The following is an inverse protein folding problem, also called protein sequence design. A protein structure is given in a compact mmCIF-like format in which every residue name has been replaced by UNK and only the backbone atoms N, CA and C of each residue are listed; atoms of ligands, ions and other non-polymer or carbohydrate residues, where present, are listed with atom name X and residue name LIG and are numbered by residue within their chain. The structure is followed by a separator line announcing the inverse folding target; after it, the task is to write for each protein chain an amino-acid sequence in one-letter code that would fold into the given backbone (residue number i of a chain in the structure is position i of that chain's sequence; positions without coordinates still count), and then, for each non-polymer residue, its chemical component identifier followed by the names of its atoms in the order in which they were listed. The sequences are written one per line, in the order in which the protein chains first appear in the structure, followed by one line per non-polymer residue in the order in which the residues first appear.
data_IF_057715471073
#
_entry.id   IF_057715471073
#
_cell.length_a   1.000
_cell.length_b   1.000
_cell.length_c   1.000
_cell.angle_alpha   90.00
_cell.angle_beta   90.00
_cell.angle_gamma   90.00
#
_symmetry.space_group_name_H-M   'P 1'
#
loop_
_entity.id
_entity.type
_entity.pdbx_description
1 polymer ?
#
# COMPACT_ATOMS: atom_id res chain seq x y z
N UNK A 1 18.05 -11.69 -1.35
CA UNK A 1 17.56 -11.97 -2.40
C UNK A 1 15.89 -11.18 -1.31
N UNK A 2 15.79 -10.42 -1.94
CA UNK A 2 14.94 -9.23 -1.63
C UNK A 2 13.57 -9.27 -1.89
N UNK A 3 12.83 -9.23 -1.53
CA UNK A 3 10.90 -10.12 -1.90
C UNK A 3 10.87 -8.48 -2.80
N UNK A 4 10.58 -8.43 -3.84
CA UNK A 4 9.86 -7.95 -4.91
C UNK A 4 8.86 -8.63 -5.05
N UNK A 5 7.36 -8.58 -4.73
CA UNK A 5 6.61 -9.34 -4.67
C UNK A 5 5.69 -8.55 -6.27
N UNK A 6 5.93 -8.98 -6.89
CA UNK A 6 5.45 -8.45 -8.28
C UNK A 6 4.57 -8.89 -8.91
N UNK A 7 3.26 -8.67 -8.41
CA UNK A 7 1.94 -8.61 -8.91
C UNK A 7 1.45 -7.83 -10.00
N UNK A 8 0.93 -8.16 -11.11
CA UNK A 8 0.52 -8.16 -12.32
C UNK A 8 -0.67 -8.13 -12.66
N UNK A 9 -1.55 -7.24 -12.52
CA UNK A 9 -3.36 -7.59 -12.76
C UNK A 9 -3.60 -6.89 -14.60
N UNK A 10 -3.92 -7.35 -15.15
CA UNK A 10 -4.07 -6.62 -16.71
C UNK A 10 -5.42 -5.62 -16.44
N UNK A 11 -6.04 -4.77 -16.39
CA UNK A 11 -6.88 -4.04 -16.61
C UNK A 11 -7.23 -3.13 -18.29
N UNK A 12 -7.93 -3.57 -18.75
CA UNK A 12 -8.07 -3.08 -20.16
C UNK A 12 -7.09 -3.30 -20.99
N UNK A 13 -6.07 -3.88 -21.09
CA UNK A 13 -4.71 -4.20 -21.51
C UNK A 13 -3.47 -3.45 -20.79
N UNK A 14 -3.86 -2.63 -19.62
CA UNK A 14 -2.74 -2.18 -19.06
C UNK A 14 -3.03 -2.99 -17.74
N UNK A 15 -1.29 -3.06 -17.52
CA UNK A 15 -0.84 -3.34 -16.26
C UNK A 15 -1.00 -2.81 -15.07
N UNK A 16 -1.60 -3.09 -14.07
CA UNK A 16 -1.51 -2.65 -12.49
C UNK A 16 -0.14 -2.96 -12.10
N UNK A 17 0.52 -2.15 -11.30
CA UNK A 17 1.88 -2.30 -10.87
C UNK A 17 1.59 -1.89 -9.10
N UNK A 18 2.25 -3.47 -8.53
CA UNK A 18 2.29 -3.19 -7.00
C UNK A 18 3.32 -3.25 -6.45
N UNK A 19 3.94 -2.05 -5.95
CA UNK A 19 5.21 -1.94 -5.68
C UNK A 19 5.47 -1.31 -4.13
N UNK A 20 6.30 -1.86 -3.11
CA UNK A 20 7.08 -1.15 -2.40
C UNK A 20 7.45 0.12 -2.57
N UNK A 21 8.54 0.40 -3.85
CA UNK A 21 9.31 1.57 -3.72
C UNK A 21 8.80 2.86 -4.53
N UNK A 22 7.85 2.66 -4.92
CA UNK A 22 7.06 3.45 -6.31
C UNK A 22 7.59 5.47 -6.01
N UNK A 23 8.06 5.95 -6.83
CA UNK A 23 7.87 7.16 -7.82
C UNK A 23 6.96 7.89 -7.73
N UNK A 24 6.86 9.33 -7.44
CA UNK A 24 5.68 10.03 -8.03
C UNK A 24 5.86 10.14 -9.46
N UNK A 25 6.79 10.21 -9.97
CA UNK A 25 7.20 10.35 -11.69
C UNK A 25 6.95 9.19 -12.56
N UNK A 26 6.32 8.03 -12.01
CA UNK A 26 6.55 6.62 -12.78
C UNK A 26 5.19 5.87 -11.81
N UNK A 27 4.66 7.04 -10.92
CA UNK A 27 3.17 6.56 -10.36
C UNK A 27 1.95 6.83 -11.31
N UNK A 28 0.99 5.95 -11.44
CA UNK A 28 -0.76 6.74 -12.11
C UNK A 28 -1.58 6.34 -10.61
N UNK A 29 -2.29 7.60 -10.55
CA UNK A 29 -2.90 7.52 -9.05
C UNK A 29 -4.05 7.06 -9.62
N UNK A 30 -4.94 6.40 -8.73
CA UNK A 30 -5.91 5.60 -9.13
C UNK A 30 -5.75 4.39 -9.98
N UNK A 31 -4.42 4.40 -10.59
CA UNK A 31 -4.20 3.04 -11.22
C UNK A 31 -3.27 1.92 -10.68
N UNK A 32 -2.24 2.45 -10.07
CA UNK A 32 -0.81 1.52 -9.24
C UNK A 32 -1.41 2.05 -8.08
N UNK A 33 -0.66 1.08 -7.18
CA UNK A 33 -0.55 0.93 -5.42
C UNK A 33 0.27 0.43 -5.09
N UNK A 34 0.95 1.29 -4.14
CA UNK A 34 2.02 1.28 -2.95
C UNK A 34 1.87 0.49 -2.10
N UNK A 35 2.24 -0.57 -1.87
CA UNK A 35 2.05 -1.57 -0.69
C UNK A 35 3.39 -1.29 -0.09
N UNK A 36 3.12 -1.68 1.50
CA UNK A 36 4.70 -1.78 2.07
C UNK A 36 5.51 -2.71 2.52
N UNK A 37 7.04 -1.93 2.52
CA UNK A 37 8.39 -2.73 2.57
C UNK A 37 8.02 -3.61 4.18
N UNK A 38 7.82 -4.80 4.37
CA UNK A 38 7.84 -5.41 5.55
C UNK A 38 9.09 -6.30 5.52
N UNK A 39 9.82 -6.22 6.79
CA UNK A 39 10.81 -7.61 7.15
C UNK A 39 10.35 -8.45 6.82
N UNK A 40 11.15 -9.62 6.58
CA UNK A 40 10.99 -11.33 7.06
C UNK A 40 10.14 -12.03 8.29
N UNK A 41 10.67 -10.95 9.37
CA UNK A 41 10.49 -11.32 11.00
C UNK A 41 8.73 -10.66 11.39
N UNK A 42 8.16 -10.04 9.98
CA UNK A 42 7.04 -9.43 10.30
C UNK A 42 6.11 -10.68 9.98
N UNK A 43 4.87 -10.35 11.54
CA UNK A 43 4.11 -11.47 11.30
C UNK A 43 2.85 -11.59 10.85
N UNK A 44 3.08 -13.41 10.12
CA UNK A 44 2.48 -13.58 8.43
C UNK A 44 0.77 -13.36 9.01
N UNK A 45 0.26 -13.82 10.23
CA UNK A 45 -0.98 -13.99 11.00
C UNK A 45 -1.22 -12.94 12.17
N UNK A 46 -2.07 -11.93 11.91
CA UNK A 46 -3.16 -11.50 12.44
C UNK A 46 -3.05 -12.46 14.46
N UNK A 47 -2.39 -11.46 15.17
CA UNK A 47 -2.55 -12.20 16.87
C UNK A 47 -3.91 -12.17 16.75
N UNK A 48 -4.39 -13.26 16.87
CA UNK A 48 -5.88 -14.06 17.46
C UNK A 48 -5.45 -14.39 18.55
N UNK A 49 -6.59 -13.55 19.68
CA UNK A 49 -6.16 -13.68 21.19
C UNK A 49 -6.65 -14.65 21.78
N UNK A 50 -5.94 -15.69 21.02
CA UNK A 50 -5.92 -17.14 21.86
C UNK A 50 -5.26 -17.62 21.23
N UNK A 51 -3.98 -18.19 20.66
CA UNK A 51 -3.60 -18.98 21.11
C UNK A 51 -1.44 -19.45 21.40
N UNK A 52 -1.66 -20.22 22.54
CA UNK A 52 -0.36 -20.13 23.21
C UNK A 52 1.11 -20.56 22.02
N UNK A 53 1.70 -19.78 21.23
CA UNK A 53 2.56 -20.46 20.48
C UNK A 53 3.57 -20.72 21.01
N UNK A 54 4.01 -22.73 20.70
CA UNK A 54 5.21 -23.21 21.21
C UNK A 54 6.42 -22.59 20.09
N UNK A 55 7.13 -21.75 20.86
CA UNK A 55 8.21 -20.84 20.20
C UNK A 55 9.67 -20.60 20.60
N UNK A 56 10.92 -20.20 20.66
CA UNK A 56 12.07 -21.15 21.05
C UNK A 56 12.09 -20.16 22.52
N UNK A 57 12.71 -21.31 23.40
CA UNK A 57 12.98 -21.32 24.26
C UNK A 57 13.90 -20.34 24.89
N UNK A 58 13.42 -18.78 24.98
CA UNK A 58 13.76 -17.46 25.75
C UNK A 58 14.83 -17.86 27.28
N UNK A 59 15.80 -18.53 26.96
CA UNK A 59 16.49 -18.76 28.69
C UNK A 59 16.43 -17.39 29.42
N UNK A 60 15.73 -17.36 30.23
CA UNK A 60 15.34 -16.02 31.05
C UNK A 60 16.73 -16.21 31.71
N UNK A 61 17.57 -14.81 31.63
CA UNK A 61 18.63 -14.21 32.23
C UNK A 61 17.66 -13.59 33.32
N UNK A 62 17.98 -13.97 34.62
CA UNK A 62 17.42 -13.03 35.43
C UNK A 62 16.95 -11.73 36.19
N UNK A 63 16.56 -11.29 36.65
CA UNK A 63 16.19 -9.82 36.84
C UNK A 63 15.87 -8.74 36.01
N UNK A 64 14.71 -8.51 35.14
CA UNK A 64 13.85 -7.64 34.99
C UNK A 64 12.20 -8.17 35.18
N UNK A 65 11.88 -7.51 35.99
CA UNK A 65 10.30 -7.67 36.42
C UNK A 65 9.24 -7.12 34.83
N UNK A 66 8.74 -8.69 34.19
CA UNK A 66 7.81 -7.96 33.18
C UNK A 66 6.22 -7.43 34.14
N UNK A 67 6.20 -6.37 34.62
CA UNK A 67 4.93 -5.89 34.61
C UNK A 67 4.42 -5.16 33.61
N UNK A 68 3.01 -6.00 33.20
CA UNK A 68 2.22 -5.99 32.07
C UNK A 68 2.41 -4.93 31.38
N UNK A 69 2.15 -5.72 30.39
CA UNK A 69 1.77 -4.77 28.81
C UNK A 69 0.79 -4.28 28.60
N UNK A 70 0.70 -2.83 29.58
CA UNK A 70 -0.13 -1.90 29.65
C UNK A 70 0.32 -0.73 29.60
N UNK A 71 -0.62 -0.15 28.42
CA UNK A 71 -0.90 1.63 28.46
C UNK A 71 0.58 2.42 28.50
N UNK A 72 1.44 1.98 28.81
CA UNK A 72 2.96 3.00 28.69
C UNK A 72 3.40 3.45 27.29
N UNK A 73 2.82 1.92 26.15
CA UNK A 73 3.82 2.84 25.15
C UNK A 73 3.22 3.60 24.38
N UNK A 74 1.42 4.40 25.20
CA UNK A 74 1.43 5.67 24.26
C UNK A 74 1.75 7.28 25.30
N UNK A 75 2.13 6.90 26.54
CA UNK A 75 3.06 7.75 27.11
C UNK A 75 3.91 8.52 26.61
N UNK A 76 3.64 9.23 25.28
CA UNK A 76 5.01 9.70 25.02
C UNK A 76 5.79 10.79 25.60
N UNK A 77 5.37 11.33 26.74
CA UNK A 77 5.92 11.99 27.90
C UNK A 77 7.32 11.20 28.40
N UNK A 78 7.40 10.18 28.46
CA UNK A 78 8.57 9.49 28.77
C UNK A 78 9.79 9.19 27.93
N UNK A 79 9.27 9.64 26.28
CA UNK A 79 10.57 9.08 25.79
C UNK A 79 11.60 10.28 26.07
N UNK A 80 12.95 9.69 26.36
CA UNK A 80 13.83 10.72 26.62
C UNK A 80 14.56 11.01 25.49
N UNK A 81 14.66 10.75 24.02
CA UNK A 81 15.19 10.88 23.02
C UNK A 81 14.39 11.50 22.00
N UNK A 82 14.33 12.50 21.18
CA UNK A 82 12.88 13.22 20.29
C UNK A 82 13.60 12.80 19.22
N UNK A 83 15.18 12.56 18.55
CA UNK A 83 15.34 11.96 16.85
C UNK A 83 16.31 10.76 17.24
N UNK A 84 15.92 9.44 16.82
CA UNK A 84 16.44 8.06 16.72
C UNK A 84 16.70 7.93 15.37
N UNK A 85 18.02 7.31 14.94
CA UNK A 85 18.20 6.43 13.82
C UNK A 85 19.12 5.68 14.03
N UNK A 86 18.61 4.09 13.85
CA UNK A 86 19.70 2.99 13.77
C UNK A 86 20.22 2.38 12.49
N UNK A 87 21.28 2.53 12.03
CA UNK A 87 21.37 1.91 10.60
C UNK A 87 22.85 2.05 9.96
N UNK A 88 22.77 1.10 8.91
CA UNK A 88 24.27 1.22 8.00
C UNK A 88 24.30 2.07 7.49
N UNK A 89 25.81 3.19 7.25
CA UNK A 89 26.43 3.56 6.27
C UNK A 89 26.95 3.68 4.77
N UNK A 90 26.27 3.64 3.94
CA UNK A 90 26.54 3.59 2.63
C UNK A 90 27.82 4.07 2.09
N UNK A 91 28.74 3.82 1.79
CA UNK A 91 30.00 4.74 1.24
C UNK A 91 29.69 5.08 -0.15
N UNK A 92 28.84 4.14 -1.33
CA UNK A 92 28.54 4.38 -2.78
C UNK A 92 27.57 3.73 -3.16
N UNK A 93 26.44 4.46 -3.59
CA UNK A 93 25.08 4.36 -4.38
C UNK A 93 24.09 4.69 -3.97
N UNK A 94 23.09 5.03 -4.75
CA UNK A 94 21.58 5.61 -4.23
C UNK A 94 21.43 5.79 -3.14
N UNK A 95 21.52 7.28 -2.33
CA UNK A 95 21.20 7.16 -1.52
C UNK A 95 22.17 7.51 -0.16
N UNK A 96 23.61 7.22 -0.87
CA UNK A 96 24.33 7.60 0.42
C UNK A 96 24.96 8.45 0.76
N UNK A 97 24.91 9.90 -0.07
CA UNK A 97 25.28 10.81 0.17
C UNK A 97 24.44 11.75 1.75
N UNK A 98 22.81 11.12 1.40
CA UNK A 98 22.04 11.68 2.70
C UNK A 98 22.00 10.61 3.78
N UNK A 99 22.91 10.03 3.80
CA UNK A 99 23.68 8.65 4.58
C UNK A 99 24.93 9.08 5.76
N UNK A 100 25.54 9.72 4.83
CA UNK A 100 26.66 10.23 4.66
C UNK A 100 26.69 11.64 5.78
N UNK A 101 25.58 12.34 5.58
CA UNK A 101 25.17 13.52 6.27
C UNK A 101 24.44 13.49 7.50
N UNK A 102 24.17 12.53 7.56
CA UNK A 102 23.08 11.82 8.98
C UNK A 102 24.51 12.00 10.48
N UNK A 103 25.43 11.65 9.90
CA UNK A 103 26.47 11.59 11.05
C UNK A 103 26.43 12.85 11.81
N UNK A 104 26.10 13.79 11.33
CA UNK A 104 26.94 15.26 11.64
C UNK A 104 25.56 15.45 12.78
N UNK A 105 24.40 15.15 12.63
CA UNK A 105 23.38 15.58 13.32
C UNK A 105 22.79 14.85 14.54
N UNK A 106 24.11 14.10 14.90
CA UNK A 106 23.98 13.51 16.21
C UNK A 106 24.82 14.41 17.39
N UNK A 107 23.77 14.33 18.25
CA UNK A 107 23.74 15.87 19.31
C UNK A 107 24.42 14.80 21.20
N UNK A 108 23.88 13.33 21.08
CA UNK A 108 24.31 12.77 22.29
C UNK A 108 23.11 13.02 22.97
N UNK A 109 22.28 14.31 22.79
CA UNK A 109 21.08 14.74 24.11
C UNK A 109 19.68 14.33 23.74
N UNK A 110 19.44 14.66 22.83
CA UNK A 110 17.88 14.82 21.84
C UNK A 110 18.04 14.09 20.57
N UNK A 111 19.24 14.24 19.90
CA UNK A 111 19.27 13.07 18.29
C UNK A 111 20.24 12.42 18.45
N UNK A 112 20.05 11.53 18.43
CA UNK A 112 21.16 9.87 18.52
C UNK A 112 20.81 8.94 17.01
N UNK A 113 21.86 8.99 16.52
CA UNK A 113 22.24 8.58 15.08
C UNK A 113 23.68 7.82 15.02
N UNK A 114 23.04 6.51 15.66
CA UNK A 114 23.95 5.15 15.50
C UNK A 114 24.18 4.22 13.87
N UNK A 115 25.84 4.69 13.43
CA UNK A 115 25.81 3.81 12.21
C UNK A 115 27.11 3.66 12.11
N UNK A 116 26.76 2.11 11.47
CA UNK A 116 28.37 1.17 10.93
C UNK A 116 29.06 1.62 10.01
N UNK A 117 29.80 2.15 10.36
CA UNK A 117 31.10 2.49 9.44
C UNK A 117 32.44 2.15 9.59
N UNK A 118 32.93 2.46 10.71
CA UNK A 118 34.34 2.35 11.51
C UNK A 118 33.74 1.30 12.71
N UNK A 119 35.28 0.43 12.57
CA UNK A 119 35.12 -0.55 14.00
C UNK A 119 35.00 0.75 15.02
N UNK A 120 34.89 1.57 15.65
CA UNK A 120 34.36 2.56 17.03
C UNK A 120 33.02 2.38 16.85
N UNK A 121 32.68 2.93 15.90
CA UNK A 121 31.19 2.99 15.54
C UNK A 121 30.21 1.88 15.80
N UNK A 122 30.82 0.27 15.24
CA UNK A 122 30.51 -1.05 15.41
C UNK A 122 29.82 -1.23 16.92
N UNK A 123 31.10 -1.22 17.68
CA UNK A 123 31.08 -1.13 19.17
C UNK A 123 29.55 -0.23 19.75
N UNK A 124 29.82 1.13 19.66
CA UNK A 124 28.87 1.67 20.02
C UNK A 124 27.06 1.08 19.25
N UNK A 125 27.20 0.81 18.18
CA UNK A 125 26.51 0.05 17.76
C UNK A 125 25.32 -1.15 17.94
N UNK A 126 26.29 -1.90 18.87
CA UNK A 126 26.13 -2.86 19.10
C UNK A 126 25.61 -3.05 20.45
N UNK A 127 26.15 -1.31 21.39
CA UNK A 127 25.79 -1.26 22.65
C UNK A 127 24.35 -1.28 23.18
N UNK A 128 23.51 -0.44 22.29
CA UNK A 128 22.32 -0.21 22.47
C UNK A 128 21.69 -0.64 21.74
N UNK A 129 20.60 -1.81 22.29
CA UNK A 129 19.53 -2.34 21.69
C UNK A 129 17.98 -1.78 20.50
N UNK A 130 18.14 -2.01 19.95
CA UNK A 130 17.23 -1.83 18.76
C UNK A 130 16.03 -1.01 19.22
N UNK A 131 15.15 -2.18 20.06
CA UNK A 131 13.80 -1.82 20.21
C UNK A 131 13.59 -1.07 21.55
N UNK A 132 14.92 -1.10 22.66
CA UNK A 132 14.71 0.41 23.51
C UNK A 132 14.86 1.16 22.84
N UNK A 133 16.13 1.67 22.04
CA UNK A 133 15.77 2.54 21.38
C UNK A 133 14.82 3.64 20.47
N UNK A 134 13.63 2.71 20.47
CA UNK A 134 12.61 2.97 19.45
C UNK A 134 11.41 2.91 20.63
N UNK A 135 11.53 2.30 21.72
CA UNK A 135 10.45 2.86 22.64
C UNK A 135 10.75 3.60 23.25
N UNK A 136 12.14 4.09 23.27
CA UNK A 136 12.54 5.82 24.40
C UNK A 136 12.13 6.97 23.10
N UNK A 137 11.79 7.01 21.66
CA UNK A 137 12.35 7.65 20.99
C UNK A 137 10.85 8.40 20.27
N UNK A 138 10.58 9.38 20.11
CA UNK A 138 9.18 10.14 19.54
C UNK A 138 9.22 10.30 18.35
N UNK A 139 10.16 10.53 17.49
CA UNK A 139 10.73 10.53 16.14
C UNK A 139 11.48 9.63 15.82
N UNK A 140 11.02 9.01 14.71
CA UNK A 140 11.98 7.80 14.20
C UNK A 140 12.06 8.30 12.84
N UNK A 141 14.28 8.55 12.33
CA UNK A 141 14.22 8.65 11.02
C UNK A 141 14.67 7.91 10.06
N UNK A 142 13.62 7.84 8.78
CA UNK A 142 13.67 6.84 7.59
C UNK A 142 14.18 7.21 6.48
N UNK A 143 15.43 7.50 6.44
CA UNK A 143 16.46 7.58 5.62
C UNK A 143 16.32 6.96 4.25
N UNK A 144 16.54 7.59 2.85
CA UNK A 144 16.49 6.62 1.77
C UNK A 144 17.66 5.33 1.77
N UNK A 145 17.20 4.57 1.31
CA UNK A 145 18.02 3.29 0.83
C UNK A 145 18.59 3.15 -0.27
N UNK A 146 18.74 1.72 -0.64
CA UNK A 146 19.13 1.51 -2.40
C UNK A 146 18.16 1.94 -2.96
N UNK A 147 16.82 2.08 -2.04
CA UNK A 147 15.01 2.31 -2.94
C UNK A 147 14.72 3.31 -2.14
N UNK A 148 13.81 3.45 -2.36
CA UNK A 148 12.55 5.05 -2.00
C UNK A 148 11.80 4.20 -0.44
N UNK A 149 11.17 3.04 -0.87
CA UNK A 149 10.48 2.45 0.74
C UNK A 149 11.66 2.17 1.74
N UNK A 150 11.67 1.77 2.51
CA UNK A 150 12.36 0.95 3.53
C UNK A 150 11.14 0.64 4.47
N UNK A 151 11.94 -0.60 5.06
CA UNK A 151 10.94 -1.42 6.07
C UNK A 151 11.21 -0.71 7.51
N UNK A 152 12.25 0.26 7.89
CA UNK A 152 12.21 1.09 9.26
C UNK A 152 10.68 2.02 8.98
N UNK A 153 10.04 2.00 8.13
CA UNK A 153 9.08 3.09 7.98
C UNK A 153 7.77 2.05 8.78
N UNK A 154 7.56 0.95 8.46
CA UNK A 154 6.74 -0.06 8.81
C UNK A 154 6.76 -0.08 10.79
N UNK A 155 8.57 -0.17 10.84
CA UNK A 155 9.10 -0.22 12.52
C UNK A 155 8.36 0.78 13.66
N UNK A 156 8.83 1.46 12.70
CA UNK A 156 8.29 3.37 13.17
C UNK A 156 7.22 3.41 13.90
N UNK A 157 5.86 2.93 12.68
CA UNK A 157 4.86 2.42 13.02
C UNK A 157 4.36 1.81 14.19
N UNK A 158 4.90 0.49 13.85
CA UNK A 158 4.37 -0.74 14.69
C UNK A 158 4.84 -0.17 16.16
N UNK A 159 5.93 0.71 16.98
CA UNK A 159 6.42 1.25 18.04
C UNK A 159 6.00 2.52 18.10
N UNK A 160 5.05 2.94 17.80
CA UNK A 160 4.02 4.23 17.85
C UNK A 160 4.94 4.97 17.46
N UNK A 161 6.15 5.60 16.91
CA UNK A 161 6.91 6.85 16.69
C UNK A 161 6.58 7.07 15.46
N UNK A 162 7.10 8.07 15.48
CA UNK A 162 6.94 9.69 13.95
C UNK A 162 7.70 8.96 13.13
N UNK A 163 7.25 8.60 11.90
CA UNK A 163 8.04 8.10 10.97
C UNK A 163 8.44 10.07 10.30
N UNK A 164 9.83 10.07 10.63
CA UNK A 164 10.36 11.49 9.78
C UNK A 164 10.68 11.13 8.22
N UNK A 165 10.64 11.10 7.42
CA UNK A 165 10.91 10.63 5.90
C UNK A 165 11.81 11.43 5.43
N UNK A 166 12.81 10.86 4.80
CA UNK A 166 13.98 11.55 4.02
C UNK A 166 13.85 11.07 2.24
N UNK A 167 12.88 10.65 1.75
CA UNK A 167 13.33 10.04 0.54
C UNK A 167 12.19 10.67 -0.32
N UNK A 168 12.80 11.77 -0.66
CA UNK A 168 12.22 12.75 -2.22
C UNK A 168 11.24 11.77 -2.38
N UNK A 169 9.75 12.32 -3.12
CA UNK A 169 8.89 11.64 -4.44
C UNK A 169 8.54 10.34 -3.96
N UNK A 170 8.85 9.53 -2.75
CA UNK A 170 8.08 8.37 -2.40
C UNK A 170 6.64 8.34 -2.37
N UNK A 171 6.30 7.54 -3.22
CA UNK A 171 4.46 6.96 -3.10
C UNK A 171 4.49 6.08 -1.64
N UNK A 172 3.62 6.95 -0.72
CA UNK A 172 3.38 6.14 0.43
C UNK A 172 2.74 4.96 0.24
N UNK A 173 2.16 4.25 1.31
CA UNK A 173 1.77 2.98 1.45
C UNK A 173 0.54 3.51 1.06
N UNK A 174 -0.23 2.76 0.40
CA UNK A 174 -1.63 2.72 0.35
C UNK A 174 -2.25 4.59 0.93
N UNK A 175 -1.65 5.04 0.01
CA UNK A 175 -1.66 6.82 0.03
C UNK A 175 -3.11 7.25 -0.57
N UNK A 176 -4.17 6.35 -1.05
CA UNK A 176 -5.13 6.83 -1.43
C UNK A 176 -6.13 6.62 -0.40
N UNK A 177 -6.19 5.66 0.53
CA UNK A 177 -6.75 5.14 1.50
C UNK A 177 -6.52 6.52 3.24
N UNK A 178 -5.18 6.28 3.19
CA UNK A 178 -4.49 6.88 4.47
C UNK A 178 -3.96 8.70 3.97
N UNK A 179 -4.39 8.99 4.87
CA UNK A 179 -4.00 10.69 5.03
C UNK A 179 -2.18 10.62 5.76
N UNK A 180 -1.74 10.72 4.93
CA UNK A 180 0.31 10.12 5.62
C UNK A 180 0.35 11.84 6.06
N UNK A 181 -0.07 13.10 5.69
CA UNK A 181 0.20 14.31 6.30
C UNK A 181 -0.13 14.51 7.59
N UNK A 182 -0.93 13.57 8.55
CA UNK A 182 -1.48 13.76 9.51
C UNK A 182 -0.33 13.34 10.71
N UNK A 183 0.45 12.07 9.81
CA UNK A 183 1.24 11.22 10.86
C UNK A 183 2.97 11.25 10.69
N UNK A 184 2.97 11.51 9.50
CA UNK A 184 4.47 11.17 9.04
C UNK A 184 5.15 13.14 8.53
N UNK A 185 6.47 13.20 9.62
CA UNK A 185 6.73 14.57 9.36
C UNK A 185 8.02 13.80 7.88
N UNK A 186 8.17 15.22 6.60
CA UNK A 186 8.25 14.84 5.34
C UNK A 186 9.63 16.07 5.41
N UNK A 187 11.02 15.22 5.07
CA UNK A 187 12.23 16.34 5.26
C UNK A 187 12.84 15.85 3.91
N UNK A 188 13.02 17.30 3.13
CA UNK A 188 13.97 16.87 2.01
C UNK A 188 15.39 16.39 1.89
N UNK A 189 16.03 15.67 1.52
CA UNK A 189 16.98 15.21 0.89
C UNK A 189 18.30 15.59 1.02
N UNK A 190 17.94 17.24 0.78
CA UNK A 190 18.34 18.10 0.34
C UNK A 190 19.23 19.01 2.06
N UNK A 191 17.84 19.28 2.42
CA UNK A 191 18.27 20.11 3.44
C UNK A 191 18.23 19.54 4.62
N UNK A 192 18.69 18.63 5.12
CA UNK A 192 18.85 17.07 6.03
C UNK A 192 19.07 18.30 7.19
N UNK A 193 20.54 19.34 7.42
CA UNK A 193 20.85 20.08 8.43
C UNK A 193 19.59 20.87 9.26
N UNK A 194 18.17 21.40 8.27
CA UNK A 194 17.36 21.71 9.06
C UNK A 194 16.05 20.99 9.78
N UNK A 195 16.31 19.98 9.57
CA UNK A 195 15.31 18.82 10.32
C UNK A 195 15.53 19.15 11.95
N UNK A 196 16.94 18.82 12.56
CA UNK A 196 16.33 19.37 13.89
C UNK A 196 15.72 20.71 14.49
N UNK A 197 15.69 21.27 13.70
CA UNK A 197 14.76 22.69 14.35
C UNK A 197 13.12 22.25 13.54
N UNK A 198 12.99 21.70 12.44
CA UNK A 198 11.85 21.52 12.21
C UNK A 198 11.30 20.74 12.73
N UNK A 199 12.00 19.71 13.69
CA UNK A 199 11.70 18.49 14.90
C UNK A 199 10.78 19.35 15.77
N UNK A 200 12.16 20.31 16.61
CA UNK A 200 12.10 20.74 17.76
C UNK A 200 10.62 21.68 17.88
N UNK A 201 10.02 22.09 16.99
CA UNK A 201 9.29 22.87 16.24
C UNK A 201 7.84 22.32 16.89
N UNK A 202 7.45 21.10 17.30
CA UNK A 202 6.53 20.38 17.21
C UNK A 202 6.61 20.46 18.64
N UNK A 203 5.03 20.84 18.58
CA UNK A 203 4.70 20.95 20.27
C UNK A 203 4.03 19.54 20.64
N UNK A 204 4.12 19.54 21.93
CA UNK A 204 4.51 18.47 22.37
C UNK A 204 2.58 17.75 22.12
N UNK A 205 1.40 17.96 22.71
CA UNK A 205 0.22 17.39 22.40
C UNK A 205 -0.31 17.01 20.61
N UNK A 206 0.95 18.20 19.74
CA UNK A 206 0.63 17.17 18.85
C UNK A 206 1.60 15.95 18.48
N UNK A 207 2.50 15.95 19.12
CA UNK A 207 3.61 14.38 19.22
C UNK A 207 2.72 13.67 19.20
N UNK A 208 2.22 13.45 20.74
CA UNK A 208 0.95 12.74 20.59
C UNK A 208 -0.13 12.34 20.26
N UNK A 209 -0.74 13.34 19.66
CA UNK A 209 -1.94 12.80 18.16
C UNK A 209 -0.97 12.05 17.39
N UNK A 210 0.01 12.57 16.29
CA UNK A 210 0.80 11.78 15.24
C UNK A 210 1.17 10.48 15.93
N UNK A 211 1.74 10.47 16.97
CA UNK A 211 1.96 8.64 17.49
C UNK A 211 0.97 8.14 17.72
N UNK A 212 -0.11 8.32 18.44
CA UNK A 212 -1.57 7.59 18.71
C UNK A 212 -2.17 7.10 17.33
N UNK A 213 -2.51 8.62 15.99
CA UNK A 213 -3.03 7.91 14.95
C UNK A 213 -1.66 6.87 14.47
N UNK A 214 -0.47 7.44 14.15
CA UNK A 214 0.83 6.13 13.56
C UNK A 214 0.44 4.36 14.07
N UNK A 215 0.01 4.62 15.42
CA UNK A 215 0.20 3.45 15.78
C UNK A 215 -1.14 2.50 15.49
N UNK A 216 -2.10 3.62 15.53
CA UNK A 216 -3.80 3.11 15.35
C UNK A 216 -3.86 2.26 13.31
N UNK A 217 -3.10 3.16 12.67
CA UNK A 217 -2.89 3.10 11.47
C UNK A 217 -2.03 1.52 10.80
N UNK A 218 -1.10 1.42 12.17
CA UNK A 218 -0.09 0.25 11.99
C UNK A 218 -1.02 -1.13 12.33
N UNK A 219 -1.82 -0.87 13.38
CA UNK A 219 -2.78 -2.06 13.82
C UNK A 219 -3.77 -2.58 12.66
N UNK A 220 -4.76 -1.33 12.37
CA UNK A 220 -5.51 -1.64 11.26
C UNK A 220 -5.09 -2.10 10.17
N UNK A 221 -3.94 -1.30 9.51
CA UNK A 221 -3.46 -2.24 8.11
C UNK A 221 -2.41 -2.83 7.56
N UNK A 222 -1.58 -2.36 9.08
CA UNK A 222 -0.08 -3.49 8.75
C UNK A 222 0.27 -4.25 9.87
N UNK A 223 -0.49 -4.95 10.57
CA UNK A 223 -0.03 -5.59 12.25
C UNK A 223 0.38 -6.92 11.14
N UNK A 224 0.01 -7.21 10.16
CA UNK A 224 0.63 -8.83 9.63
C UNK A 224 0.27 -8.43 8.27
N UNK A 225 0.80 -9.77 7.69
CA UNK A 225 1.12 -10.19 6.22
C UNK A 225 -0.21 -10.27 5.44
N UNK A 226 -1.29 -10.69 6.47
CA UNK A 226 -3.18 -11.00 6.28
C UNK A 226 -3.59 -9.74 5.43
N UNK A 227 -3.44 -9.28 6.98
CA UNK A 227 -3.61 -7.36 7.03
C UNK A 227 -3.94 -6.69 5.55
N UNK A 228 -2.23 -6.51 5.17
CA UNK A 228 -2.16 -5.90 3.93
C UNK A 228 -2.39 -6.23 2.94
N UNK A 229 -2.34 -7.72 2.40
CA UNK A 229 -3.06 -8.08 1.36
C UNK A 229 -4.32 -8.20 1.57
N UNK A 230 -5.50 -8.45 2.63
CA UNK A 230 -6.88 -8.43 2.57
C UNK A 230 -7.13 -6.41 2.26
N UNK A 231 -6.16 -5.49 2.69
CA UNK A 231 -6.58 -4.05 2.25
C UNK A 231 -6.05 -4.14 1.15
N UNK A 232 -5.16 -4.55 0.62
CA UNK A 232 -4.37 -4.62 -0.82
C UNK A 232 -6.21 -4.83 -1.73
N UNK A 233 -6.63 -6.09 -1.37
CA UNK A 233 -7.65 -6.64 -2.40
C UNK A 233 -9.09 -5.26 -2.37
N UNK A 234 -8.95 -5.50 -0.62
CA UNK A 234 -9.97 -3.84 -0.72
C UNK A 234 -10.25 -2.84 -1.65
N UNK A 235 -9.24 -2.38 -1.62
CA UNK A 235 -8.44 -1.00 -2.57
C UNK A 235 -9.17 -1.41 -3.31
N UNK A 236 -8.07 -2.50 -4.36
CA UNK A 236 -8.13 -3.01 -5.70
C UNK A 236 -10.27 -3.34 -6.41
N UNK A 237 -10.77 -4.12 -5.21
CA UNK A 237 -11.88 -4.11 -5.15
C UNK A 237 -12.59 -2.88 -5.64
N UNK A 238 -12.60 -2.05 -4.66
CA UNK A 238 -13.27 -0.87 -4.52
C UNK A 238 -13.21 -0.04 -6.13
N UNK A 239 -11.80 0.36 -6.62
CA UNK A 239 -11.47 0.93 -7.51
C UNK A 239 -12.07 0.11 -8.96
N UNK A 240 -11.85 -1.33 -8.82
CA UNK A 240 -12.67 -1.63 -9.91
C UNK A 240 -14.59 -1.65 -9.71
N UNK A 241 -15.17 -2.01 -9.23
CA UNK A 241 -16.47 -1.27 -8.95
C UNK A 241 -16.70 0.07 -9.07
N UNK A 242 -15.69 1.31 -8.61
CA UNK A 242 -16.31 2.16 -9.05
C UNK A 242 -15.94 2.81 -10.91
N UNK A 243 -14.78 2.05 -11.43
CA UNK A 243 -15.34 1.78 -12.90
C UNK A 243 -15.89 1.00 -13.54
N UNK A 244 -16.64 -0.18 -12.85
CA UNK A 244 -17.71 -0.75 -13.33
C UNK A 244 -18.95 0.08 -13.09
N UNK A 245 -19.21 0.60 -12.21
CA UNK A 245 -20.76 1.91 -11.78
C UNK A 245 -20.19 3.03 -12.65
N UNK A 246 -19.16 4.15 -13.23
CA UNK A 246 -19.40 4.65 -13.76
C UNK A 246 -19.22 4.25 -15.29
N UNK A 247 -18.96 3.07 -15.96
CA UNK A 247 -19.04 2.67 -17.35
C UNK A 247 -20.18 2.50 -17.19
N UNK A 248 -21.18 1.59 -15.97
CA UNK A 248 -22.71 1.43 -16.24
C UNK A 248 -23.53 2.99 -16.09
N UNK A 249 -22.81 3.94 -15.22
CA UNK A 249 -23.48 5.18 -15.81
C UNK A 249 -23.44 6.03 -16.90
N UNK A 250 -21.94 5.91 -17.57
CA UNK A 250 -22.06 6.19 -18.71
C UNK A 250 -22.61 5.66 -19.87
N UNK A 251 -22.45 4.15 -19.79
CA UNK A 251 -23.56 3.57 -20.64
C UNK A 251 -25.16 3.82 -20.79
N UNK A 252 -25.95 3.99 -19.66
CA UNK A 252 -26.89 4.44 -19.62
C UNK A 252 -27.36 6.38 -19.96
N UNK A 253 -26.16 6.98 -19.69
CA UNK A 253 -26.35 8.30 -19.95
C UNK A 253 -25.87 9.01 -21.43
N UNK A 254 -25.61 7.80 -22.08
CA UNK A 254 -25.17 7.84 -23.54
C UNK A 254 -26.44 6.96 -24.53
N UNK A 255 -26.80 6.29 -23.89
CA UNK A 255 -28.17 5.84 -24.55
C UNK A 255 -29.71 5.59 -23.80
N UNK A 256 -30.10 6.99 -23.03
CA UNK A 256 -30.79 7.37 -22.48
C UNK A 256 -31.84 6.52 -23.39
N UNK A 257 -32.33 6.62 -24.64
CA UNK A 257 -33.72 6.25 -25.05
C UNK A 257 -33.63 4.56 -25.41
N UNK A 258 -32.37 3.72 -25.15
CA UNK A 258 -32.01 2.25 -25.11
C UNK A 258 -32.46 1.71 -23.47
N UNK A 259 -32.96 2.22 -22.17
CA UNK A 259 -32.75 1.85 -20.83
C UNK A 259 -33.90 2.37 -20.13
N UNK A 260 -35.02 3.52 -20.72
CA UNK A 260 -36.16 3.55 -20.63
C UNK A 260 -37.11 2.66 -21.17
N UNK A 261 -37.01 1.39 -21.73
CA UNK A 261 -37.82 0.82 -21.70
C UNK A 261 -37.25 -0.65 -21.72
N UNK A 262 -37.24 -0.94 -20.31
CA UNK A 262 -38.19 -2.52 -19.40
C UNK A 262 -37.03 -2.11 -18.08
N UNK A 263 -38.28 -1.89 -17.33
CA UNK A 263 -38.64 -2.24 -15.45
C UNK A 263 -38.49 -3.54 -15.45
N UNK A 264 -37.16 -4.16 -15.64
CA UNK A 264 -37.07 -5.70 -15.27
C UNK A 264 -35.61 -5.98 -15.18
N UNK A 265 -34.26 -5.19 -14.42
CA UNK A 265 -33.33 -6.04 -14.64
C UNK A 265 -32.32 -5.47 -13.31
N UNK A 266 -33.70 -5.67 -11.75
CA UNK A 266 -33.08 -6.06 -10.55
C UNK A 266 -33.70 -7.11 -10.23
N UNK A 267 -33.40 -8.02 -9.54
CA UNK A 267 -33.69 -9.56 -9.24
C UNK A 267 -34.91 -10.41 -10.06
N UNK A 268 -34.27 -11.39 -10.90
CA UNK A 268 -34.14 -13.03 -10.43
C UNK A 268 -33.21 -13.40 -11.07
N UNK A 269 -33.22 -14.98 -10.33
CA UNK A 269 -32.18 -15.86 -10.53
C UNK A 269 -32.05 -17.02 -11.36
N UNK A 270 -33.09 -16.89 -12.09
CA UNK A 270 -33.20 -18.17 -13.21
C UNK A 270 -33.15 -17.12 -14.64
N UNK A 271 -32.00 -17.78 -15.48
CA UNK A 271 -32.30 -17.55 -16.91
C UNK A 271 -32.71 -18.06 -17.64
N UNK A 272 -34.18 -17.33 -18.33
CA UNK A 272 -34.70 -18.42 -19.00
C UNK A 272 -34.37 -18.70 -20.74
N UNK A 273 -34.00 -19.62 -20.84
CA UNK A 273 -33.96 -20.52 -22.05
C UNK A 273 -34.50 -19.81 -23.29
N UNK A 274 -35.92 -19.25 -23.25
CA UNK A 274 -36.76 -19.17 -24.27
C UNK A 274 -36.09 -17.69 -25.29
N UNK A 275 -36.44 -17.52 -26.46
CA UNK A 275 -36.12 -16.62 -26.90
C UNK A 275 -36.80 -15.16 -27.46
N UNK A 276 -37.94 -16.03 -27.07
CA UNK A 276 -39.36 -14.75 -26.81
C UNK A 276 -39.11 -14.18 -25.92
N UNK A 277 -38.60 -14.41 -24.75
CA UNK A 277 -38.45 -13.01 -23.86
C UNK A 277 -37.87 -12.41 -23.91
N UNK A 278 -36.88 -12.19 -24.94
CA UNK A 278 -35.86 -11.19 -25.47
C UNK A 278 -36.35 -10.27 -26.47
N UNK A 279 -37.18 -9.56 -26.52
CA UNK A 279 -37.83 -9.09 -27.84
C UNK A 279 -36.94 -8.15 -28.39
N UNK A 280 -35.74 -7.71 -28.04
CA UNK A 280 -34.73 -6.85 -28.86
C UNK A 280 -33.76 -8.19 -29.63
N UNK A 281 -33.94 -9.43 -29.38
CA UNK A 281 -33.01 -10.28 -30.47
C UNK A 281 -33.23 -10.40 -32.05
N UNK A 282 -34.79 -10.21 -31.98
CA UNK A 282 -35.30 -10.66 -33.08
C UNK A 282 -35.19 -9.23 -34.09
N UNK A 283 -34.85 -7.96 -34.17
CA UNK A 283 -34.54 -7.27 -34.47
C UNK A 283 -33.03 -7.15 -35.07
N UNK A 284 -31.99 -8.29 -34.89
CA UNK A 284 -30.82 -8.28 -35.19
C UNK A 284 -30.69 -8.91 -36.15
N UNK A 285 -31.76 -10.55 -36.57
CA UNK A 285 -31.26 -11.33 -37.62
C UNK A 285 -31.92 -10.64 -38.98
N UNK A 286 -32.88 -9.27 -39.10
CA UNK A 286 -33.34 -9.27 -39.77
C UNK A 286 -32.46 -7.92 -40.78
N UNK A 287 -31.36 -7.40 -39.90
CA UNK A 287 -30.61 -6.66 -40.69
C UNK A 287 -29.83 -7.25 -41.55
N UNK A 288 -29.76 -8.86 -41.67
CA UNK A 288 -28.26 -9.31 -42.43
C UNK A 288 -28.83 -9.96 -43.06
N UNK A 289 -30.19 -9.97 -43.58
CA UNK A 289 -30.75 -10.73 -44.92
C UNK A 289 -30.94 -8.96 -45.90
N UNK A 290 -30.85 -8.27 -45.78
CA UNK A 290 -31.61 -7.29 -46.52
C UNK A 290 -30.25 -6.27 -47.79
N UNK A 291 -29.49 -6.75 -48.02
CA UNK A 291 -28.49 -6.47 -49.01
C UNK A 291 -28.51 -7.52 -49.98
N UNK A 292 -29.31 -8.41 -50.60
CA UNK A 292 -29.07 -8.98 -51.94
C UNK A 292 -30.37 -9.45 -52.38
N UNK A 293 -31.54 -8.32 -53.38
CA UNK A 293 -32.34 -8.66 -53.87
C UNK A 293 -32.54 -7.66 -55.29
N UNK A 294 -32.45 -7.57 -56.50
CA UNK A 294 -33.05 -7.71 -57.28
C UNK A 294 -32.45 -8.28 -58.72
N UNK A 295 -33.58 -8.16 -59.76
CA UNK A 295 -34.75 -8.62 -59.85
C UNK A 295 -35.21 -10.44 -60.64
N UNK A 296 -35.88 -10.54 -60.34
CA UNK A 296 -36.92 -11.73 -61.43
C UNK A 296 -36.65 -11.74 -63.19
N UNK A 297 -36.88 -12.66 -63.04
CA UNK A 297 -37.93 -13.99 -64.18
C UNK A 297 -37.95 -15.10 -63.97
N UNK A 298 -39.42 -15.34 -64.13
CA UNK A 298 -39.55 -16.92 -63.69
C UNK A 298 -40.15 -17.46 -65.47
N UNK A 299 -40.22 -18.41 -65.73
CA UNK A 299 -40.47 -19.43 -66.70
C UNK A 299 -40.42 -21.13 -66.33
N UNK A 300 -41.34 -21.52 -66.15
CA UNK A 300 -41.82 -22.34 -66.55
C UNK A 300 -40.94 -24.01 -67.30
N UNK A 301 -41.36 -25.10 -66.56
CA UNK A 301 -41.66 -27.09 -67.15
C UNK A 301 -40.30 -27.66 -67.33
N UNK A 302 -40.81 -28.61 -66.90
CA UNK A 302 -40.69 -30.11 -67.94
C UNK A 302 -38.82 -30.59 -67.36
N UNK A 303 -38.83 -31.60 -66.92
CA UNK A 303 -38.42 -33.06 -66.86
C UNK A 303 -37.27 -33.20 -67.54
N UNK A 304 -36.37 -33.37 -67.15
CA UNK A 304 -35.41 -34.76 -68.17
C UNK A 304 -33.93 -35.37 -67.45
N UNK A 305 -34.35 -36.26 -67.59
CA UNK A 305 -33.30 -37.14 -66.82
C UNK A 305 -31.54 -36.88 -67.46
N UNK A 306 -30.49 -37.92 -66.60
CA UNK A 306 -29.42 -38.54 -66.89
C UNK A 306 -27.78 -38.04 -66.57
N UNK A 307 -27.28 -38.96 -65.92
CA UNK A 307 -26.04 -39.03 -65.74
C UNK A 307 -24.98 -38.20 -65.78
N UNK A 308 -23.53 -37.97 -64.96
CA UNK A 308 -22.93 -39.03 -64.51
C UNK A 308 -22.29 -38.31 -63.19
#
# INVERSE_FOLDING_TARGET
MHAILFISFIFHGRICGLFASFSYQNYRPGFDLSIPLFSKNHSTRGKTLMEPEDGPEYQLVDDVVIETIDTTRLDSSDRKNLLVFRGKRYTHGIGSETRNTLHHLHNVRDILIYTTICAKDNLEYEKFNYSILMANSAFWLVPRGKRLGSFRFLEALANGCIPVLLSNNWVKPFEDVIDWSEIVVEGDERSLLQLPEIIRSYEWKKIQQMAAKSLAVYETYFSSVERIVYTTIDILNERIQTHLSFTTFLWILVNPSFTSFTGAIWYDAEYSFDLKDYPGYGKLSNSYSSSRSSPLSSSSASSDSFEL
#
